data_IF_562259319313
#
_entry.id   IF_562259319313
#
_cell.length_a   1.000
_cell.length_b   1.000
_cell.length_c   1.000
_cell.angle_alpha   90.00
_cell.angle_beta   90.00
_cell.angle_gamma   90.00
#
_symmetry.space_group_name_H-M   'P 1'
#
loop_
_entity.id
_entity.type
_entity.pdbx_description
1 polymer ?
#
# COMPACT_ATOMS: atom_id res chain seq x y z
N UNK A 1 26.13 -5.01 -84.09
CA UNK A 1 24.52 -4.48 -84.44
C UNK A 1 24.17 -3.66 -83.08
N UNK A 2 23.18 -2.55 -83.62
CA UNK A 2 23.02 -1.90 -82.78
C UNK A 2 21.60 -2.23 -81.97
N UNK A 3 21.32 -0.82 -81.25
CA UNK A 3 20.52 -1.87 -79.50
C UNK A 3 18.68 -1.33 -79.53
N UNK A 4 18.64 -1.36 -78.23
CA UNK A 4 17.34 -0.51 -78.22
C UNK A 4 17.06 -0.04 -76.70
N UNK A 5 16.98 1.57 -76.42
CA UNK A 5 17.07 2.12 -75.75
C UNK A 5 15.17 2.13 -75.20
N UNK A 6 14.52 2.32 -74.44
CA UNK A 6 14.59 4.18 -73.77
C UNK A 6 13.97 4.19 -72.74
N UNK A 7 14.10 5.49 -72.03
CA UNK A 7 13.50 5.83 -70.86
C UNK A 7 12.41 5.30 -69.77
N UNK A 8 12.22 6.10 -68.49
CA UNK A 8 11.72 7.66 -68.10
C UNK A 8 12.45 6.86 -67.06
N UNK A 9 12.30 8.48 -66.49
CA UNK A 9 12.35 9.48 -65.16
C UNK A 9 11.51 9.21 -63.61
N UNK A 10 12.34 9.50 -62.67
CA UNK A 10 11.57 10.11 -61.58
C UNK A 10 12.56 10.28 -60.68
N UNK A 11 12.43 11.69 -60.31
CA UNK A 11 13.07 12.62 -59.37
C UNK A 11 12.43 12.48 -58.05
N UNK A 12 13.29 12.09 -57.15
CA UNK A 12 12.84 12.53 -55.40
C UNK A 12 14.10 12.34 -54.89
N UNK A 13 14.48 14.09 -53.78
CA UNK A 13 15.41 14.39 -53.67
C UNK A 13 15.96 13.76 -52.07
N UNK A 14 17.09 14.03 -51.62
CA UNK A 14 17.83 13.42 -50.47
C UNK A 14 17.59 14.54 -49.31
N UNK A 15 16.88 13.86 -48.07
CA UNK A 15 16.20 14.53 -47.20
C UNK A 15 17.22 14.85 -46.04
N UNK A 16 18.48 15.22 -46.05
CA UNK A 16 19.57 15.72 -45.18
C UNK A 16 19.70 16.98 -45.48
N UNK A 17 19.11 17.90 -46.37
CA UNK A 17 19.65 19.61 -46.31
C UNK A 17 18.01 20.76 -46.06
N UNK A 18 17.23 19.59 -45.10
CA UNK A 18 16.32 20.51 -43.97
C UNK A 18 16.50 20.53 -43.08
N UNK A 19 17.05 19.62 -42.54
CA UNK A 19 17.54 19.53 -41.03
C UNK A 19 19.01 20.59 -40.94
N UNK A 20 19.54 21.09 -41.72
CA UNK A 20 20.81 21.99 -41.93
C UNK A 20 20.27 23.36 -41.66
N UNK A 21 18.89 24.09 -42.15
CA UNK A 21 18.17 24.71 -42.66
C UNK A 21 17.60 25.78 -41.05
N UNK A 22 17.49 24.55 -40.20
CA UNK A 22 16.85 24.85 -38.85
C UNK A 22 17.75 25.21 -38.01
N UNK A 23 19.05 24.54 -37.70
CA UNK A 23 20.02 25.06 -37.11
C UNK A 23 20.27 26.70 -36.81
N UNK A 24 20.04 27.23 -38.21
CA UNK A 24 21.25 28.55 -37.97
C UNK A 24 20.12 29.85 -37.73
N UNK A 25 18.77 29.49 -37.32
CA UNK A 25 17.96 30.42 -37.23
C UNK A 25 17.25 30.95 -35.52
N UNK A 26 18.15 30.82 -34.13
CA UNK A 26 17.65 31.02 -33.11
C UNK A 26 18.95 31.35 -32.39
N UNK A 27 19.77 32.36 -32.94
CA UNK A 27 20.46 33.08 -32.13
C UNK A 27 20.05 34.66 -32.00
N UNK A 28 19.37 35.41 -31.70
CA UNK A 28 19.32 36.47 -31.12
C UNK A 28 17.34 36.91 -30.50
N UNK A 29 17.62 37.16 -29.56
CA UNK A 29 16.10 37.13 -28.94
C UNK A 29 16.42 37.25 -27.60
N UNK A 30 16.73 38.44 -26.71
CA UNK A 30 16.10 38.68 -25.59
C UNK A 30 15.82 37.78 -24.29
N UNK A 31 16.72 38.07 -23.19
CA UNK A 31 16.79 37.71 -21.94
C UNK A 31 15.54 38.50 -21.55
N UNK A 32 14.69 37.62 -21.24
CA UNK A 32 13.09 38.43 -20.22
C UNK A 32 12.35 36.98 -20.26
N UNK A 33 12.29 36.12 -19.49
CA UNK A 33 11.64 34.71 -19.19
C UNK A 33 11.17 34.33 -17.72
N UNK A 34 11.48 35.44 -16.79
CA UNK A 34 11.28 35.26 -15.23
C UNK A 34 9.97 36.12 -15.20
N UNK A 35 9.70 37.15 -15.12
CA UNK A 35 8.86 37.83 -15.10
C UNK A 35 7.55 37.50 -15.25
N UNK A 36 7.39 37.17 -16.09
CA UNK A 36 5.81 36.61 -16.59
C UNK A 36 5.34 35.13 -15.76
N UNK A 37 5.94 34.23 -15.48
CA UNK A 37 5.57 33.56 -14.34
C UNK A 37 5.51 33.79 -13.27
N UNK A 38 6.17 35.36 -12.78
CA UNK A 38 6.02 35.80 -11.55
C UNK A 38 4.73 36.39 -11.31
N UNK A 39 4.20 37.08 -12.56
CA UNK A 39 2.87 37.85 -12.81
C UNK A 39 1.67 37.07 -12.58
N UNK A 40 1.81 35.71 -13.49
CA UNK A 40 0.83 34.15 -12.92
C UNK A 40 0.80 33.76 -11.69
N UNK A 41 2.04 33.39 -10.80
CA UNK A 41 1.39 33.33 -9.74
C UNK A 41 0.76 34.31 -8.38
N UNK A 42 1.31 35.20 -8.44
CA UNK A 42 1.00 36.75 -8.01
C UNK A 42 -0.54 36.51 -7.90
N UNK A 43 -0.99 36.62 -9.57
CA UNK A 43 -2.71 36.69 -10.04
C UNK A 43 -3.05 35.64 -9.47
N UNK A 44 -2.96 34.25 -8.99
CA UNK A 44 -3.67 33.31 -8.72
C UNK A 44 -3.34 33.75 -7.34
N UNK A 45 -2.42 33.90 -6.63
CA UNK A 45 -2.42 34.14 -4.89
C UNK A 45 -3.68 34.76 -4.39
N UNK A 46 -3.64 36.04 -5.45
CA UNK A 46 -4.96 36.65 -5.21
C UNK A 46 -6.44 36.76 -5.59
N UNK A 47 -6.66 35.56 -6.62
CA UNK A 47 -7.68 35.16 -6.22
C UNK A 47 -8.04 34.09 -5.29
N UNK A 48 -7.21 33.38 -4.74
CA UNK A 48 -7.44 32.64 -3.63
C UNK A 48 -7.58 33.20 -2.37
N UNK A 49 -7.11 34.34 -2.41
CA UNK A 49 -7.02 35.06 -0.97
C UNK A 49 -8.89 35.81 -1.03
N UNK A 50 -9.20 35.95 -2.30
CA UNK A 50 -10.54 36.91 -2.61
C UNK A 50 -11.60 35.43 -2.24
N UNK A 51 -11.57 34.11 -2.90
CA UNK A 51 -11.70 33.35 -2.91
C UNK A 51 -12.07 32.57 -1.15
N UNK A 52 -11.32 32.85 -0.28
CA UNK A 52 -11.45 32.38 1.05
C UNK A 52 -12.16 33.51 1.59
N UNK A 53 -11.88 35.18 1.51
CA UNK A 53 -12.31 35.89 2.34
C UNK A 53 -14.16 36.04 2.11
N UNK A 54 -14.60 34.91 0.44
CA UNK A 54 -15.95 35.45 0.51
C UNK A 54 -16.06 34.39 0.48
N UNK A 55 -15.74 33.10 1.14
CA UNK A 55 -16.14 31.95 1.40
C UNK A 55 -16.58 31.35 2.91
N UNK A 56 -15.38 32.28 3.71
CA UNK A 56 -15.34 32.25 5.66
C UNK A 56 -16.67 33.18 6.10
N UNK A 57 -17.18 33.84 5.17
CA UNK A 57 -18.32 34.75 5.92
C UNK A 57 -19.77 34.55 5.59
N UNK A 58 -19.99 32.78 4.95
CA UNK A 58 -21.74 31.92 5.20
C UNK A 58 -21.32 31.09 5.87
N UNK A 59 -20.48 30.41 6.83
CA UNK A 59 -20.07 28.96 7.72
C UNK A 59 -20.74 29.36 9.13
N UNK A 60 -20.79 30.45 9.79
CA UNK A 60 -20.72 30.02 11.08
C UNK A 60 -22.42 30.94 11.10
N UNK A 61 -23.59 30.02 11.50
CA UNK A 61 -24.53 30.40 12.05
C UNK A 61 -25.63 29.59 12.07
N UNK A 62 -25.22 28.96 13.83
CA UNK A 62 -26.45 28.56 15.19
C UNK A 62 -27.33 27.83 14.59
N UNK A 63 -27.46 27.15 15.31
CA UNK A 63 -28.28 26.71 16.35
C UNK A 63 -28.44 25.50 17.59
N UNK A 64 -28.16 26.53 18.97
CA UNK A 64 -28.12 25.90 20.34
C UNK A 64 -29.68 26.56 20.25
N UNK A 65 -30.72 25.05 21.00
CA UNK A 65 -31.66 25.59 21.23
C UNK A 65 -32.54 24.63 22.71
N UNK A 66 -31.91 24.88 23.95
CA UNK A 66 -32.68 25.27 24.79
C UNK A 66 -34.23 25.33 24.95
N UNK A 67 -35.23 23.98 25.15
CA UNK A 67 -36.53 25.19 25.99
C UNK A 67 -37.14 24.13 26.18
N UNK A 68 -37.25 23.82 27.54
CA UNK A 68 -38.43 23.33 28.08
C UNK A 68 -39.50 24.46 27.88
N UNK A 69 -40.43 24.21 28.52
CA UNK A 69 -41.10 24.55 29.45
C UNK A 69 -42.69 23.28 30.00
N UNK A 70 -42.49 22.98 31.22
CA UNK A 70 -43.67 22.13 32.03
C UNK A 70 -44.96 21.90 30.85
N UNK A 71 -45.35 21.11 31.87
CA UNK A 71 -46.63 20.30 31.23
C UNK A 71 -47.04 19.19 32.00
N UNK A 72 -46.88 19.44 33.48
CA UNK A 72 -47.57 18.19 34.44
C UNK A 72 -48.92 17.41 33.68
N UNK A 73 -49.19 16.48 34.08
CA UNK A 73 -50.72 15.35 34.76
C UNK A 73 -49.55 13.95 34.34
N UNK A 74 -49.88 13.87 35.78
CA UNK A 74 -49.42 12.37 36.19
C UNK A 74 -50.79 11.59 35.73
N UNK A 75 -50.58 9.85 35.66
CA UNK A 75 -51.05 8.94 36.13
C UNK A 75 -49.99 7.72 35.83
N UNK A 76 -50.17 7.05 36.87
CA UNK A 76 -49.17 5.63 37.23
C UNK A 76 -49.83 4.22 36.88
N UNK A 77 -48.21 3.86 36.05
CA UNK A 77 -48.62 2.40 35.84
C UNK A 77 -46.99 2.03 36.19
N UNK A 78 -46.72 1.03 36.75
CA UNK A 78 -45.88 0.74 37.38
C UNK A 78 -45.13 -0.91 36.53
N UNK A 79 -43.79 -0.84 35.75
CA UNK A 79 -43.14 -1.69 34.87
C UNK A 79 -44.14 -2.85 33.43
N UNK A 80 -42.75 -3.25 33.08
CA UNK A 80 -41.54 -3.24 33.01
C UNK A 80 -40.35 -2.82 31.89
N UNK A 81 -39.24 -2.56 31.99
CA UNK A 81 -38.20 -3.09 31.15
C UNK A 81 -37.71 -1.77 29.77
N UNK A 82 -36.44 -1.32 29.87
CA UNK A 82 -36.40 -0.66 28.63
C UNK A 82 -34.61 -0.73 28.51
N UNK A 83 -33.90 -1.91 28.88
CA UNK A 83 -32.66 -1.98 27.98
C UNK A 83 -33.28 -1.38 26.75
N UNK A 84 -32.09 -0.20 26.43
CA UNK A 84 -31.04 0.24 25.46
C UNK A 84 -30.68 1.45 25.14
N UNK A 85 -29.00 1.64 25.06
CA UNK A 85 -28.11 2.44 24.44
C UNK A 85 -27.31 2.09 23.71
N UNK A 86 -27.61 0.77 23.06
CA UNK A 86 -26.50 0.13 22.26
C UNK A 86 -26.90 0.88 21.08
N UNK A 87 -25.64 1.65 20.77
CA UNK A 87 -25.47 2.25 19.52
C UNK A 87 -25.35 0.72 18.15
N UNK A 88 -26.16 0.40 17.37
CA UNK A 88 -25.99 -0.26 16.64
C UNK A 88 -24.53 -0.30 15.47
N UNK A 89 -23.09 -1.05 16.10
CA UNK A 89 -22.01 -0.47 15.60
C UNK A 89 -22.85 -1.02 14.07
N UNK A 90 -21.99 0.49 13.16
CA UNK A 90 -22.38 -0.11 11.66
C UNK A 90 -21.16 -1.64 11.18
N UNK A 91 -22.00 -2.53 10.31
CA UNK A 91 -21.00 -3.57 10.38
C UNK A 91 -19.82 -3.26 9.46
N UNK A 92 -18.79 -3.98 10.34
CA UNK A 92 -17.51 -3.98 9.91
C UNK A 92 -17.38 -4.92 8.15
N UNK A 93 -17.13 -4.93 7.35
CA UNK A 93 -15.49 -4.13 7.48
C UNK A 93 -14.88 -3.02 6.40
N UNK A 94 -16.10 -2.60 6.12
CA UNK A 94 -16.17 -1.28 4.78
C UNK A 94 -15.09 -0.29 5.25
N UNK A 95 -13.64 0.40 4.25
CA UNK A 95 -13.75 1.69 4.89
C UNK A 95 -12.18 1.50 4.52
N UNK A 96 -10.96 2.54 5.36
CA UNK A 96 -9.75 2.55 4.74
C UNK A 96 -9.53 3.01 6.26
N UNK A 97 -8.00 1.52 6.63
CA UNK A 97 -7.63 0.71 7.83
C UNK A 97 -6.03 1.08 7.73
N UNK A 98 -5.92 1.47 9.03
CA UNK A 98 -4.38 1.56 9.56
C UNK A 98 -3.88 0.15 9.96
N UNK A 99 -3.57 -1.15 9.90
CA UNK A 99 -3.20 -1.96 10.25
C UNK A 99 -1.96 -1.94 10.71
N UNK A 100 -1.43 -1.87 12.05
CA UNK A 100 -0.35 -1.77 12.94
C UNK A 100 -0.37 -3.39 13.23
N UNK A 101 0.82 -3.07 12.64
CA UNK A 101 1.53 -4.78 12.83
C UNK A 101 3.33 -4.46 13.37
N UNK A 102 4.21 -6.20 14.66
CA UNK A 102 5.04 -5.75 14.38
C UNK A 102 6.00 -6.80 13.38
N UNK A 103 7.24 -6.74 12.93
CA UNK A 103 7.98 -7.49 12.19
C UNK A 103 8.43 -8.88 12.85
N UNK A 104 7.87 -9.82 13.10
CA UNK A 104 7.96 -10.82 14.06
C UNK A 104 9.07 -12.27 13.87
N UNK A 105 9.33 -12.55 12.16
CA UNK A 105 10.10 -13.51 11.85
C UNK A 105 10.62 -12.88 10.32
N UNK A 106 11.63 -13.25 10.27
CA UNK A 106 12.71 -13.27 8.99
C UNK A 106 13.76 -14.58 8.47
N UNK A 107 13.15 -14.83 7.40
CA UNK A 107 14.24 -15.82 6.96
C UNK A 107 14.34 -15.59 5.29
N UNK A 108 15.96 -15.85 5.50
CA UNK A 108 16.85 -15.09 4.33
C UNK A 108 17.07 -16.83 3.40
N UNK A 109 17.12 -18.09 3.74
CA UNK A 109 17.76 -19.30 3.45
C UNK A 109 17.28 -19.55 2.09
N UNK A 110 16.32 -18.43 0.98
CA UNK A 110 16.14 -18.85 -0.30
C UNK A 110 17.01 -18.34 -1.14
N UNK A 111 18.05 -17.36 -0.57
CA UNK A 111 19.35 -16.45 -1.62
C UNK A 111 20.15 -16.90 -0.85
N UNK A 112 21.61 -17.08 -1.23
CA UNK A 112 23.13 -17.40 -1.21
C UNK A 112 23.68 -16.82 -0.01
N UNK A 113 22.83 -15.08 -0.51
CA UNK A 113 23.42 -14.13 0.11
C UNK A 113 22.43 -13.51 1.68
N UNK A 114 22.43 -13.77 2.50
CA UNK A 114 21.06 -13.52 2.94
C UNK A 114 20.77 -11.89 3.47
N UNK A 115 22.24 -10.99 3.13
CA UNK A 115 21.97 -9.32 2.89
C UNK A 115 20.79 -8.69 1.97
N UNK A 116 20.66 -9.85 0.75
CA UNK A 116 19.50 -9.53 -0.41
C UNK A 116 18.36 -9.50 -0.04
N UNK A 117 17.77 -10.18 1.53
CA UNK A 117 16.39 -10.28 1.59
C UNK A 117 16.37 -9.30 2.89
N UNK A 118 15.23 -8.47 2.44
CA UNK A 118 14.79 -7.93 3.42
C UNK A 118 13.91 -7.02 4.11
N UNK A 119 13.46 -7.16 5.10
CA UNK A 119 11.83 -7.34 5.47
C UNK A 119 12.03 -5.68 6.64
N UNK A 120 10.97 -4.97 6.12
CA UNK A 120 10.80 -3.43 6.71
C UNK A 120 10.34 -4.06 8.37
N UNK A 121 10.47 -3.12 9.35
CA UNK A 121 11.96 -2.16 9.30
C UNK A 121 12.73 -2.72 10.01
N UNK A 122 13.08 -3.59 9.67
CA UNK A 122 14.81 -4.74 9.99
C UNK A 122 14.83 -5.03 11.38
N UNK A 123 14.20 -4.47 12.46
CA UNK A 123 13.94 -5.46 13.56
C UNK A 123 13.24 -5.95 13.75
N UNK A 124 13.07 -7.41 13.95
CA UNK A 124 11.97 -8.52 14.71
C UNK A 124 11.90 -8.22 16.20
N UNK A 125 10.46 -8.03 16.33
CA UNK A 125 9.90 -7.87 18.25
C UNK A 125 9.94 -9.07 18.51
N UNK A 126 10.62 -8.61 19.96
CA UNK A 126 10.97 -9.75 20.95
C UNK A 126 9.94 -9.25 22.03
N UNK A 127 8.84 -10.55 22.46
CA UNK A 127 8.15 -9.90 23.21
C UNK A 127 8.45 -9.64 24.88
N UNK A 128 9.99 -10.32 24.58
CA UNK A 128 10.82 -10.18 26.31
C UNK A 128 11.53 -9.08 26.76
N UNK A 129 11.73 -8.29 25.05
CA UNK A 129 12.63 -7.27 25.01
C UNK A 129 11.56 -6.25 24.74
N UNK A 130 10.76 -5.25 25.60
CA UNK A 130 9.85 -4.32 25.14
C UNK A 130 10.33 -2.61 24.19
N UNK A 131 11.73 -3.14 24.19
CA UNK A 131 12.63 -1.63 23.33
C UNK A 131 12.50 -2.22 21.66
N UNK A 132 11.77 -3.51 21.41
CA UNK A 132 11.85 -3.64 20.13
C UNK A 132 10.59 -3.78 19.44
N UNK A 133 9.62 -3.46 20.48
CA UNK A 133 8.04 -2.75 20.22
C UNK A 133 7.91 -2.26 18.89
N UNK A 134 8.50 -0.49 19.09
CA UNK A 134 8.61 0.49 18.21
C UNK A 134 9.63 0.35 16.94
N UNK A 135 11.02 -0.27 17.59
CA UNK A 135 12.20 -0.57 15.90
C UNK A 135 11.18 -1.42 15.20
N UNK A 136 10.54 -2.56 15.74
CA UNK A 136 10.07 -3.56 14.58
C UNK A 136 8.25 -2.93 13.88
N UNK A 137 7.78 -2.24 14.66
CA UNK A 137 6.30 -1.57 13.67
C UNK A 137 6.22 -1.02 12.40
N UNK A 138 5.12 -2.08 12.02
CA UNK A 138 4.89 -2.04 10.47
C UNK A 138 3.76 -1.40 10.78
N UNK A 139 3.29 -0.69 9.92
CA UNK A 139 2.14 0.07 9.76
C UNK A 139 1.63 -0.38 7.88
N UNK A 140 0.49 -0.82 7.62
CA UNK A 140 0.13 -1.04 6.86
C UNK A 140 -1.50 -0.57 6.58
N UNK A 141 -1.37 0.76 4.97
CA UNK A 141 -2.63 1.30 5.09
C UNK A 141 -3.27 0.84 3.83
N UNK A 142 -4.90 0.27 4.00
CA UNK A 142 -5.35 -0.43 3.43
C UNK A 142 -7.23 0.24 3.03
N UNK A 143 -7.52 -0.18 2.12
CA UNK A 143 -8.48 0.11 1.66
C UNK A 143 -9.60 -1.10 1.40
N UNK A 144 -10.62 -1.31 2.50
CA UNK A 144 -12.04 -2.23 1.75
C UNK A 144 -13.16 -1.93 1.33
N UNK A 145 -13.42 -2.40 0.06
CA UNK A 145 -14.38 -2.10 -0.76
C UNK A 145 -15.12 -3.15 -1.17
N UNK A 146 -16.76 -3.01 -1.17
CA UNK A 146 -17.73 -4.16 -1.64
C UNK A 146 -17.73 -4.04 -3.12
N UNK A 147 -18.27 -5.16 -3.72
CA UNK A 147 -18.28 -5.49 -5.40
C UNK A 147 -20.02 -5.98 -5.17
N UNK A 148 -20.50 -5.86 -3.75
CA UNK A 148 -22.00 -6.13 -4.12
C UNK A 148 -22.53 -5.81 -2.70
N UNK A 149 -23.62 -5.74 -2.59
CA UNK A 149 -24.62 -5.13 -1.70
C UNK A 149 -24.68 -6.18 -0.38
N UNK A 150 -24.04 -8.02 -0.61
CA UNK A 150 -23.92 -8.51 0.07
C UNK A 150 -22.77 -9.11 0.11
N UNK A 151 -22.16 -9.11 1.82
CA UNK A 151 -20.78 -9.77 2.15
C UNK A 151 -20.50 -9.90 3.77
N UNK A 152 -19.46 -10.92 3.75
CA UNK A 152 -19.64 -10.93 4.92
C UNK A 152 -18.97 -10.05 6.05
N UNK A 153 -19.53 -10.05 7.36
CA UNK A 153 -19.25 -8.91 8.28
C UNK A 153 -18.83 -9.90 9.81
N UNK A 154 -18.14 -8.71 10.15
CA UNK A 154 -18.10 -9.84 11.55
C UNK A 154 -19.32 -10.55 12.22
N UNK A 155 -20.57 -9.71 12.25
CA UNK A 155 -21.57 -10.69 12.88
C UNK A 155 -22.20 -11.76 11.51
N UNK A 156 -21.47 -12.72 10.58
CA UNK A 156 -21.73 -13.59 9.70
C UNK A 156 -21.41 -14.81 10.23
N UNK A 157 -22.34 -15.40 10.30
CA UNK A 157 -22.29 -16.82 11.47
C UNK A 157 -22.01 -17.75 10.39
N UNK A 158 -21.99 -17.79 8.86
CA UNK A 158 -21.82 -18.85 7.79
C UNK A 158 -20.82 -19.23 7.54
N UNK A 159 -20.46 -20.97 7.75
CA UNK A 159 -19.34 -21.75 8.49
C UNK A 159 -19.02 -21.84 6.46
N UNK A 160 -17.74 -22.15 6.46
CA UNK A 160 -17.18 -22.22 4.78
C UNK A 160 -16.70 -23.59 4.72
N UNK A 161 -15.81 -23.89 3.50
CA UNK A 161 -14.52 -24.98 3.40
C UNK A 161 -13.58 -24.12 4.23
N UNK A 162 -12.65 -25.13 4.42
CA UNK A 162 -11.06 -24.44 4.42
C UNK A 162 -10.62 -23.62 3.38
N UNK A 163 -10.97 -24.30 2.20
CA UNK A 163 -10.70 -22.96 1.30
C UNK A 163 -11.19 -21.75 1.03
N UNK A 164 -12.49 -21.23 1.47
CA UNK A 164 -13.24 -20.43 1.94
C UNK A 164 -14.13 -20.06 0.42
N UNK A 165 -14.58 -18.98 0.94
CA UNK A 165 -15.72 -18.76 0.03
C UNK A 165 -15.46 -17.08 -0.73
N UNK A 166 -15.51 -16.28 -1.83
CA UNK A 166 -15.80 -15.30 -2.33
C UNK A 166 -16.41 -14.02 -1.40
N UNK A 167 -15.97 -13.18 -0.86
CA UNK A 167 -16.03 -12.55 0.10
C UNK A 167 -16.97 -11.55 -0.82
N UNK A 168 -16.71 -11.60 -1.95
CA UNK A 168 -17.61 -10.38 -2.73
C UNK A 168 -17.11 -8.29 -1.73
N UNK A 169 -15.68 -8.71 -1.48
CA UNK A 169 -15.12 -7.30 -1.04
C UNK A 169 -13.66 -7.48 -1.71
N UNK A 170 -13.13 -6.59 -2.21
CA UNK A 170 -11.83 -6.55 -2.52
C UNK A 170 -11.02 -4.97 -1.48
N UNK A 171 -9.64 -5.72 -2.28
CA UNK A 171 -8.06 -4.79 -0.99
C UNK A 171 -7.76 -4.25 -1.78
N UNK A 172 -7.33 -2.59 -1.61
CA UNK A 172 -6.11 -1.98 -2.16
C UNK A 172 -5.39 -1.43 -0.86
N UNK A 173 -3.94 -1.42 -1.64
CA UNK A 173 -3.33 -0.53 -1.15
C UNK A 173 -3.59 0.96 -1.21
N UNK A 174 -3.26 1.80 -0.07
CA UNK A 174 -2.92 3.31 -0.48
C UNK A 174 -1.46 3.71 -1.01
N UNK A 175 -1.51 4.69 -1.54
CA UNK A 175 -0.41 5.21 -2.35
C UNK A 175 0.58 5.72 -1.05
N UNK A 176 1.55 4.30 -1.37
CA UNK A 176 2.62 4.98 -0.10
C UNK A 176 4.02 4.52 -0.86
N UNK A 177 4.68 5.33 -1.59
CA UNK A 177 6.12 4.81 -1.94
C UNK A 177 6.77 3.80 -0.92
N UNK A 178 6.92 3.77 0.46
CA UNK A 178 7.37 2.64 0.87
C UNK A 178 6.69 1.32 1.86
N UNK A 179 5.48 1.18 1.00
CA UNK A 179 4.64 0.26 1.05
C UNK A 179 4.87 -0.47 -0.19
N UNK A 180 4.22 -1.67 -0.08
CA UNK A 180 3.65 -2.49 -1.10
C UNK A 180 2.33 -2.26 -1.76
N UNK A 181 2.26 -1.94 -3.36
CA UNK A 181 1.29 -1.27 -3.55
C UNK A 181 0.37 -2.36 -4.41
N UNK A 182 -0.87 -2.69 -4.27
CA UNK A 182 -1.79 -3.34 -4.50
C UNK A 182 -3.11 -2.45 -4.76
N UNK A 183 -3.97 -2.97 -5.77
CA UNK A 183 -5.52 -2.39 -6.29
C UNK A 183 -6.15 -3.26 -6.93
N UNK A 184 -7.61 -3.31 -5.83
CA UNK A 184 -8.89 -4.59 -6.58
C UNK A 184 -8.21 -5.67 -5.93
N UNK A 185 -7.67 -6.31 -5.04
CA UNK A 185 -7.31 -7.44 -5.15
C UNK A 185 -8.59 -8.29 -4.65
N UNK A 186 -8.70 -9.63 -4.91
CA UNK A 186 -9.97 -10.38 -4.13
C UNK A 186 -10.07 -10.96 -2.72
N UNK A 187 -11.31 -10.44 -1.88
CA UNK A 187 -11.00 -11.33 -0.45
C UNK A 187 -12.15 -12.35 -0.78
N UNK A 188 -11.14 -13.60 0.27
CA UNK A 188 -11.87 -14.90 0.33
C UNK A 188 -11.87 -14.86 1.93
N UNK A 189 -13.60 -15.09 1.99
CA UNK A 189 -13.97 -15.15 3.56
C UNK A 189 -13.85 -16.64 4.13
N UNK A 190 -13.65 -16.46 5.25
CA UNK A 190 -12.59 -18.32 5.78
C UNK A 190 -13.48 -17.96 6.95
N UNK A 191 -14.91 -19.19 7.51
CA UNK A 191 -14.83 -19.05 8.72
C UNK A 191 -15.11 -20.66 8.90
N UNK A 192 -14.26 -21.51 9.52
CA UNK A 192 -14.29 -22.83 9.96
C UNK A 192 -14.97 -23.52 11.23
N UNK A 193 -16.35 -24.27 10.83
CA UNK A 193 -16.98 -25.18 11.68
C UNK A 193 -15.83 -25.39 12.87
N UNK A 194 -16.66 -24.82 14.11
CA UNK A 194 -16.26 -25.19 15.57
C UNK A 194 -14.58 -24.71 15.79
N UNK A 195 -14.26 -23.70 15.20
CA UNK A 195 -12.92 -22.59 15.23
C UNK A 195 -14.05 -20.99 15.47
N UNK A 196 -15.04 -20.81 15.62
CA UNK A 196 -15.36 -19.35 16.40
C UNK A 196 -14.78 -18.55 15.70
N UNK A 197 -13.20 -18.68 16.84
CA UNK A 197 -12.18 -17.41 16.12
C UNK A 197 -11.77 -17.22 14.89
N UNK A 198 -12.14 -18.32 13.90
CA UNK A 198 -11.34 -18.17 12.49
C UNK A 198 -11.80 -17.41 11.87
N UNK A 199 -12.89 -17.04 11.56
CA UNK A 199 -13.61 -15.55 10.88
C UNK A 199 -12.41 -14.76 10.48
N UNK A 200 -12.10 -14.84 8.98
CA UNK A 200 -10.86 -13.91 8.59
C UNK A 200 -11.10 -13.64 7.06
N UNK A 201 -10.61 -12.40 6.51
CA UNK A 201 -10.32 -12.48 4.87
C UNK A 201 -9.18 -12.46 4.66
N UNK A 202 -8.76 -13.70 3.78
CA UNK A 202 -7.49 -13.96 3.01
C UNK A 202 -7.73 -13.39 1.48
N UNK A 203 -6.41 -12.81 1.14
CA UNK A 203 -6.02 -12.52 -0.31
C UNK A 203 -4.28 -12.50 -0.44
N UNK A 204 -4.23 -13.18 -1.75
CA UNK A 204 -2.91 -13.52 -2.43
C UNK A 204 -2.77 -13.13 -3.67
N UNK A 205 -1.62 -12.57 -3.70
CA UNK A 205 -0.90 -11.97 -4.96
C UNK A 205 0.71 -12.23 -5.42
N UNK A 206 1.05 -12.40 -6.51
CA UNK A 206 2.42 -12.61 -7.18
C UNK A 206 3.16 -10.92 -6.71
N UNK A 207 3.79 -10.38 -6.67
CA UNK A 207 4.38 -9.49 -6.58
C UNK A 207 6.08 -9.47 -6.92
N UNK A 208 6.80 -8.65 -7.30
CA UNK A 208 8.13 -8.48 -7.35
C UNK A 208 8.53 -7.27 -6.51
N UNK A 209 9.37 -7.90 -5.32
CA UNK A 209 10.57 -7.27 -4.34
C UNK A 209 11.55 -7.06 -4.87
N UNK A 210 12.31 -5.76 -4.32
CA UNK A 210 13.20 -4.67 -4.40
C UNK A 210 13.65 -4.35 -3.53
N UNK A 211 14.89 -4.95 -3.31
CA UNK A 211 16.01 -5.03 -1.87
C UNK A 211 17.20 -4.32 -2.10
N UNK A 212 17.20 -3.08 -1.55
CA UNK A 212 18.88 -2.59 -1.41
C UNK A 212 19.64 -3.58 -0.23
N UNK A 213 20.46 -4.39 -0.75
CA UNK A 213 21.10 -5.13 0.50
C UNK A 213 21.56 -4.50 1.34
N UNK A 214 21.76 -5.24 2.34
CA UNK A 214 22.13 -4.43 3.90
C UNK A 214 23.92 -4.43 4.24
N UNK A 215 24.51 -4.91 3.00
CA UNK A 215 25.90 -4.84 3.31
C UNK A 215 26.37 -4.90 1.76
N UNK A 216 27.97 -4.41 1.45
CA UNK A 216 28.14 -4.23 0.26
C UNK A 216 28.07 -6.24 -0.14
N UNK A 217 27.70 -6.51 -1.51
CA UNK A 217 28.06 -7.56 -2.01
C UNK A 217 29.01 -7.94 -3.39
N UNK A 218 29.31 -6.49 -3.82
CA UNK A 218 30.24 -6.42 -4.79
C UNK A 218 31.62 -5.74 -4.19
N UNK A 219 32.85 -6.28 -5.04
CA UNK A 219 34.03 -6.24 -4.82
C UNK A 219 34.79 -5.04 -4.60
N UNK A 220 33.91 -3.96 -5.67
CA UNK A 220 34.06 -2.57 -5.71
C UNK A 220 33.28 -1.27 -4.68
N UNK A 221 32.26 -2.15 -3.93
CA UNK A 221 31.30 -1.42 -3.28
C UNK A 221 30.70 -0.63 -3.93
N UNK A 222 30.12 -0.63 -5.16
CA UNK A 222 29.34 -0.37 -6.34
C UNK A 222 27.82 -0.80 -4.93
N UNK A 223 26.86 0.47 -5.33
CA UNK A 223 25.63 0.30 -4.96
C UNK A 223 24.95 -0.60 -5.88
N UNK A 224 24.32 -1.54 -5.01
CA UNK A 224 22.94 -2.79 -5.57
C UNK A 224 21.66 -2.78 -5.51
N UNK A 225 21.19 -3.07 -6.37
CA UNK A 225 19.78 -2.93 -5.80
C UNK A 225 19.51 -4.83 -6.47
N UNK A 226 18.88 -5.83 -5.80
CA UNK A 226 18.28 -6.99 -6.03
C UNK A 226 16.89 -6.82 -6.29
N UNK A 227 16.12 -7.90 -7.30
CA UNK A 227 15.13 -8.41 -7.12
C UNK A 227 14.90 -9.91 -7.29
N UNK A 228 13.46 -10.00 -6.27
CA UNK A 228 12.60 -11.06 -6.33
C UNK A 228 11.46 -10.99 -7.19
N UNK A 229 11.39 -11.53 -8.45
CA UNK A 229 10.51 -11.66 -9.23
C UNK A 229 9.22 -12.73 -9.40
N UNK A 230 9.30 -13.70 -8.14
CA UNK A 230 8.27 -14.30 -7.56
C UNK A 230 8.01 -14.50 -6.11
N UNK A 231 7.85 -13.22 -5.52
CA UNK A 231 7.70 -13.16 -4.13
C UNK A 231 6.05 -12.84 -4.09
N UNK A 232 5.02 -14.20 -3.25
CA UNK A 232 3.49 -14.28 -2.60
C UNK A 232 3.89 -12.93 -1.63
N UNK A 233 2.53 -12.22 -2.00
CA UNK A 233 1.80 -11.65 -0.79
C UNK A 233 0.97 -12.21 -0.67
N UNK A 234 0.74 -12.55 1.28
CA UNK A 234 -0.64 -12.97 1.80
C UNK A 234 -0.90 -11.96 3.00
N UNK A 235 -1.94 -11.39 2.91
CA UNK A 235 -2.68 -11.12 3.68
C UNK A 235 -4.43 -11.91 4.60
N UNK A 236 -3.75 -11.93 6.13
CA UNK A 236 -4.72 -11.98 6.74
C UNK A 236 -5.58 -11.40 7.34
N UNK A 237 -6.69 -10.76 7.89
CA UNK A 237 -7.52 -9.71 8.52
C UNK A 237 -8.60 -10.90 9.47
N UNK A 238 -8.28 -10.91 10.92
CA UNK A 238 -9.52 -11.71 11.31
C UNK A 238 -10.59 -10.78 11.84
N UNK A 239 -11.51 -11.45 11.70
CA UNK A 239 -12.97 -10.19 12.30
C UNK A 239 -13.26 -9.90 13.84
N UNK A 240 -13.23 -11.36 14.44
CA UNK A 240 -13.35 -11.27 16.04
C UNK A 240 -11.79 -11.90 16.60
N UNK A 241 -10.62 -12.40 16.31
CA UNK A 241 -9.53 -12.45 17.33
C UNK A 241 -8.65 -11.21 17.58
N UNK A 242 -8.58 -10.87 18.80
CA UNK A 242 -8.20 -9.95 19.66
C UNK A 242 -6.43 -9.39 19.50
N UNK A 243 -6.14 -8.26 19.06
CA UNK A 243 -4.71 -8.19 18.33
C UNK A 243 -4.43 -8.09 20.27
N UNK A 244 -2.66 -8.17 20.46
CA UNK A 244 -1.86 -8.22 21.72
C UNK A 244 -0.70 -7.04 21.28
N UNK A 245 -0.60 -6.29 20.22
CA UNK A 245 0.35 -5.76 19.62
C UNK A 245 0.09 -4.01 18.68
N UNK A 246 0.42 -2.66 19.07
CA UNK A 246 0.60 -2.56 20.53
C UNK A 246 0.57 -2.96 21.59
N UNK A 247 0.88 -2.91 22.79
CA UNK A 247 0.18 -3.40 24.35
C UNK A 247 -0.37 -2.11 24.93
N UNK A 248 -0.48 -0.83 24.27
CA UNK A 248 -0.42 0.31 25.03
C UNK A 248 -1.65 0.84 24.17
N UNK A 249 -2.34 0.78 22.90
CA UNK A 249 -3.51 1.53 22.12
C UNK A 249 -4.72 0.45 21.61
N UNK A 250 -4.77 -0.73 22.72
CA UNK A 250 -6.04 -1.57 22.21
C UNK A 250 -7.30 -0.30 22.28
N UNK A 251 -7.38 0.62 22.50
CA UNK A 251 -8.70 1.42 22.83
C UNK A 251 -8.50 2.82 22.21
N UNK A 252 -7.23 3.34 21.52
CA UNK A 252 -7.33 4.57 20.20
C UNK A 252 -7.45 4.02 18.93
N UNK A 253 -8.79 4.83 18.91
CA UNK A 253 -9.09 5.33 17.83
C UNK A 253 -8.18 5.76 16.46
N UNK A 254 -7.17 5.88 16.97
CA UNK A 254 -5.99 6.86 16.29
C UNK A 254 -5.27 5.74 15.46
N UNK A 255 -5.46 5.63 14.35
CA UNK A 255 -4.58 5.06 12.90
C UNK A 255 -3.42 6.60 12.63
N UNK A 256 -2.44 5.81 11.55
CA UNK A 256 -2.05 6.59 11.61
C UNK A 256 -2.36 7.03 10.10
N UNK A 257 -2.07 7.95 9.77
CA UNK A 257 -2.24 8.99 8.29
C UNK A 257 -3.93 9.24 8.29
N UNK A 258 -4.90 9.41 9.39
CA UNK A 258 -6.30 9.24 9.46
C UNK A 258 -7.04 8.34 9.20
N UNK A 259 -6.64 6.84 8.99
CA UNK A 259 -7.00 5.58 8.85
C UNK A 259 -7.85 5.33 10.43
N UNK A 260 -8.86 4.91 10.37
CA UNK A 260 -9.43 3.92 11.37
C UNK A 260 -8.09 3.06 11.41
N UNK A 261 -7.95 2.46 12.90
CA UNK A 261 -6.99 1.40 13.57
C UNK A 261 -8.21 -0.19 13.02
N UNK A 262 -7.35 -0.88 12.45
CA UNK A 262 -8.26 -2.16 12.44
C UNK A 262 -8.29 -2.99 13.82
N UNK A 263 -8.88 -3.05 14.46
CA UNK A 263 -9.84 -3.39 15.57
C UNK A 263 -9.02 -4.97 16.04
N UNK A 264 -8.59 -5.68 14.58
CA UNK A 264 -8.24 -7.49 15.33
C UNK A 264 -7.33 -7.77 14.96
N UNK A 265 -6.71 -9.11 14.80
CA UNK A 265 -5.22 -9.69 14.68
C UNK A 265 -5.11 -9.55 13.01
N UNK A 266 -4.17 -9.43 12.86
CA UNK A 266 -3.93 -9.27 11.49
C UNK A 266 -2.44 -10.32 11.45
N UNK A 267 -2.47 -11.06 10.09
CA UNK A 267 -1.22 -11.41 9.64
C UNK A 267 -0.92 -10.97 8.50
N UNK A 268 0.59 -11.20 7.54
CA UNK A 268 0.51 -10.52 6.82
C UNK A 268 2.05 -11.15 6.69
N UNK A 269 2.55 -11.79 5.21
CA UNK A 269 3.78 -12.68 4.81
C UNK A 269 4.07 -12.29 3.31
N UNK A 270 5.08 -12.17 3.14
CA UNK A 270 6.13 -12.13 1.79
C UNK A 270 6.87 -13.29 2.20
N UNK A 271 6.88 -14.16 0.89
CA UNK A 271 7.21 -14.90 0.86
C UNK A 271 7.55 -15.31 -1.02
N UNK A 272 9.33 -15.34 -0.69
CA UNK A 272 9.69 -15.95 -2.36
C UNK A 272 10.37 -17.77 -2.11
N UNK A 273 10.52 -18.01 -2.85
CA UNK A 273 10.84 -19.38 -3.29
C UNK A 273 12.16 -18.80 -4.16
N UNK A 274 13.60 -20.00 -3.28
CA UNK A 274 14.78 -19.57 -3.95
C UNK A 274 14.38 -20.51 -4.82
N UNK A 275 15.56 -20.36 -5.78
CA UNK A 275 15.83 -21.13 -7.30
C UNK A 275 17.30 -20.06 -7.75
N UNK A 276 17.14 -21.04 -9.41
CA UNK A 276 18.12 -20.24 -10.17
C UNK A 276 18.21 -18.54 -10.29
N UNK A 277 19.05 -17.94 -10.29
CA UNK A 277 18.73 -16.27 -10.70
C UNK A 277 17.76 -15.73 -9.36
N UNK A 278 17.72 -16.34 -7.96
CA UNK A 278 17.00 -15.46 -7.20
C UNK A 278 18.32 -15.25 -6.40
N UNK A 279 17.94 -13.75 -5.83
CA UNK A 279 17.56 -12.98 -6.31
C UNK A 279 18.76 -12.28 -7.54
N UNK A 280 18.01 -12.21 -8.72
CA UNK A 280 19.10 -11.39 -9.71
C UNK A 280 19.27 -9.56 -9.16
N UNK A 281 20.43 -9.64 -9.01
CA UNK A 281 21.26 -8.12 -8.45
C UNK A 281 22.09 -7.27 -9.73
N UNK A 282 21.79 -6.18 -9.96
CA UNK A 282 22.46 -5.29 -10.72
C UNK A 282 23.55 -4.34 -9.37
N UNK A 283 24.36 -3.86 -9.73
CA UNK A 283 24.90 -2.32 -9.57
C UNK A 283 24.16 -1.13 -9.87
N UNK A 284 24.28 -0.23 -9.27
CA UNK A 284 23.43 1.01 -9.16
C UNK A 284 24.38 2.23 -9.42
N UNK A 285 24.24 2.48 -10.85
CA UNK A 285 25.38 4.67 -10.41
C UNK A 285 23.84 5.50 -10.92
N UNK A 286 24.07 6.21 -10.15
CA UNK A 286 23.33 7.69 -9.84
C UNK A 286 21.97 7.30 -10.07
N UNK A 287 21.47 6.24 -9.68
CA UNK A 287 19.84 5.66 -9.40
C UNK A 287 19.86 4.74 -11.32
N UNK A 288 20.67 4.26 -12.08
CA UNK A 288 20.22 3.42 -13.28
C UNK A 288 21.02 1.87 -13.30
N UNK A 289 20.09 1.10 -13.20
CA UNK A 289 20.62 0.17 -12.90
C UNK A 289 22.24 -0.25 -14.11
N UNK A 290 23.10 -1.15 -13.50
CA UNK A 290 23.98 -0.87 -14.33
C UNK A 290 24.45 -2.74 -14.63
N UNK A 291 25.79 -3.30 -14.58
CA UNK A 291 26.42 -4.61 -14.38
C UNK A 291 25.36 -5.32 -13.80
N UNK A 292 25.07 -6.69 -14.03
CA UNK A 292 24.60 -7.81 -13.15
C UNK A 292 25.38 -8.21 -12.31
N UNK A 293 24.98 -8.70 -10.92
CA UNK A 293 26.31 -9.03 -10.21
C UNK A 293 26.27 -10.64 -10.11
N UNK A 294 27.16 -11.09 -10.94
CA UNK A 294 27.68 -12.77 -10.71
C UNK A 294 27.96 -13.19 -9.69
N UNK A 295 28.35 -12.93 -9.05
CA UNK A 295 29.23 -13.42 -7.41
C UNK A 295 28.40 -13.60 -6.16
N UNK A 296 27.07 -13.88 -6.40
CA UNK A 296 26.18 -13.93 -5.46
C UNK A 296 25.98 -15.11 -4.59
N UNK A 297 26.49 -16.21 -5.22
CA UNK A 297 26.93 -17.75 -4.35
C UNK A 297 25.92 -18.67 -5.71
N UNK A 298 26.41 -19.93 -4.87
CA UNK A 298 25.29 -21.01 -5.37
C UNK A 298 23.51 -21.10 -5.16
N UNK A 299 23.03 -21.13 -5.90
CA UNK A 299 21.20 -20.65 -6.12
C UNK A 299 20.86 -21.98 -5.28
N UNK A 300 19.72 -21.48 -4.83
CA UNK A 300 18.86 -22.01 -3.73
C UNK A 300 17.90 -23.04 -3.91
N UNK A 301 17.52 -24.36 -3.32
CA UNK A 301 16.52 -24.45 -4.17
C UNK A 301 15.16 -24.17 -3.67
N UNK A 302 14.39 -24.73 -4.31
CA UNK A 302 12.99 -24.23 -4.14
C UNK A 302 11.80 -24.34 -3.45
N UNK A 303 12.51 -25.25 -2.95
CA UNK A 303 11.60 -25.62 -1.40
C UNK A 303 12.30 -24.53 -0.41
N UNK A 304 13.67 -24.05 -0.53
CA UNK A 304 13.79 -22.70 0.67
C UNK A 304 13.33 -21.65 0.03
N UNK A 305 12.74 -20.72 1.03
CA UNK A 305 11.68 -19.78 1.30
C UNK A 305 12.71 -18.80 2.07
N UNK A 306 13.07 -17.21 1.28
CA UNK A 306 12.32 -16.28 2.10
C UNK A 306 11.23 -15.84 2.56
N UNK A 307 11.14 -15.11 3.78
CA UNK A 307 9.96 -14.84 4.84
C UNK A 307 9.97 -13.67 5.43
N UNK A 308 9.42 -12.41 5.27
CA UNK A 308 8.93 -11.46 6.37
C UNK A 308 7.38 -11.53 6.67
N UNK A 309 7.73 -11.68 8.18
CA UNK A 309 6.18 -12.30 8.40
C UNK A 309 6.12 -11.14 9.79
N UNK A 310 4.65 -10.80 9.80
CA UNK A 310 4.03 -10.13 10.06
C UNK A 310 2.64 -10.28 10.61
N UNK A 311 2.95 -9.46 12.23
CA UNK A 311 1.83 -9.90 12.97
C UNK A 311 1.25 -8.37 14.27
N UNK A 312 0.29 -8.94 14.59
CA UNK A 312 0.13 -7.79 15.61
C UNK A 312 -0.42 -8.47 17.06
N UNK A 313 -0.25 -9.71 17.42
CA UNK A 313 -0.40 -10.68 18.25
C UNK A 313 0.69 -11.36 18.08
N UNK A 314 0.62 -12.12 19.75
CA UNK A 314 2.01 -13.11 20.11
C UNK A 314 2.28 -13.78 21.35
#
# INVERSE_FOLDING_TARGET
>A
MKPIDANEDLRAPVEGEKLAALRRNRSKGRQRGGWVRLGLVIGVAALVVIGLAVGLGVGLTIKTNEKNPDGSRTSNDQLPDSVEGGEDALPFPLGEYSLVTALDAVNTICTPNSATWRCYPYSVYDPSDPTTADSSMATFNWILSNTSSIYPTNNTSVTTPTEGIPANLTISSTNNPFSVTFTNETLTYINEEGNSTSARFTFSFLMHKSVIPSASITSNNAATQCYFNSTTFVGTLYLNARSSFPASDAEGNDGEGGHTRWPYAVEIQQSSPGRQDVPICYETFNGQLGDEVLTLGDAQPDTSRCLCSYRNYG
#
